data_IF_488665851078
#
_entry.id   IF_488665851078
#
_cell.length_a   1.000
_cell.length_b   1.000
_cell.length_c   1.000
_cell.angle_alpha   90.00
_cell.angle_beta   90.00
_cell.angle_gamma   90.00
#
_symmetry.space_group_name_H-M   'P 1'
#
loop_
_entity.id
_entity.type
_entity.pdbx_description
1 polymer ?
#
# COMPACT_ATOMS: atom_id res chain seq x y z
N UNK A 1 -9.43 -12.96 -11.10
CA UNK A 1 -8.73 -14.11 -11.04
C UNK A 1 -7.79 -13.96 -12.07
N UNK A 2 -6.24 -13.26 -12.10
CA UNK A 2 -5.65 -13.43 -13.10
C UNK A 2 -5.79 -15.00 -13.04
N UNK A 3 -5.70 -15.24 -14.96
CA UNK A 3 -5.80 -16.28 -15.27
C UNK A 3 -4.12 -16.79 -15.13
N UNK A 4 -3.56 -17.45 -14.40
CA UNK A 4 -1.94 -17.50 -14.45
C UNK A 4 -1.81 -18.16 -16.27
N UNK A 5 -2.35 -18.23 -16.87
CA UNK A 5 -1.68 -19.19 -18.00
C UNK A 5 -0.95 -18.30 -19.34
N UNK A 6 -1.72 -17.08 -19.17
CA UNK A 6 -1.37 -16.30 -20.50
C UNK A 6 0.06 -15.94 -20.31
N UNK A 7 0.48 -14.81 -19.03
CA UNK A 7 1.44 -14.85 -18.91
C UNK A 7 2.57 -15.40 -18.58
N UNK A 8 2.57 -16.72 -18.13
CA UNK A 8 3.50 -17.62 -17.84
C UNK A 8 3.60 -18.32 -18.74
N UNK A 9 3.05 -18.53 -19.37
CA UNK A 9 3.43 -19.34 -20.67
C UNK A 9 4.34 -18.51 -21.88
N UNK A 10 3.69 -17.14 -22.39
CA UNK A 10 4.85 -16.57 -22.94
C UNK A 10 6.22 -16.17 -22.62
N UNK A 11 6.47 -16.09 -20.51
CA UNK A 11 7.30 -16.08 -20.79
C UNK A 11 8.52 -17.19 -20.19
N UNK A 12 7.90 -19.06 -20.59
CA UNK A 12 8.50 -19.94 -20.50
C UNK A 12 8.93 -20.05 -21.97
N UNK A 13 7.70 -19.22 -22.46
CA UNK A 13 8.52 -19.90 -24.08
C UNK A 13 9.80 -18.60 -24.38
N UNK A 14 9.72 -17.72 -24.02
CA UNK A 14 10.82 -16.96 -23.65
C UNK A 14 12.36 -17.28 -23.21
N UNK A 15 12.27 -17.92 -22.33
CA UNK A 15 13.45 -18.32 -21.25
C UNK A 15 14.02 -19.78 -22.19
N UNK A 16 12.99 -20.53 -22.61
CA UNK A 16 12.97 -21.72 -23.40
C UNK A 16 14.00 -21.37 -24.71
N UNK A 17 13.55 -20.28 -25.46
CA UNK A 17 13.80 -20.25 -26.71
C UNK A 17 15.47 -19.52 -26.45
N UNK A 18 15.64 -18.79 -25.63
CA UNK A 18 17.14 -18.83 -24.93
C UNK A 18 17.91 -19.75 -24.49
N UNK A 19 17.45 -20.40 -23.85
CA UNK A 19 17.94 -21.46 -23.51
C UNK A 19 18.37 -22.78 -23.93
N UNK A 20 17.83 -22.64 -25.30
CA UNK A 20 17.90 -23.60 -26.71
C UNK A 20 19.14 -22.98 -27.54
N UNK A 21 19.29 -21.65 -27.91
CA UNK A 21 20.44 -21.02 -28.37
C UNK A 21 21.82 -20.85 -27.58
N UNK A 22 21.65 -20.81 -26.35
CA UNK A 22 22.65 -20.59 -25.59
C UNK A 22 23.53 -22.03 -25.33
N UNK A 23 22.83 -23.35 -25.37
CA UNK A 23 23.69 -24.96 -25.18
C UNK A 23 25.21 -24.49 -25.58
N UNK A 24 25.63 -23.84 -26.30
CA UNK A 24 27.08 -23.58 -26.76
C UNK A 24 27.57 -22.87 -26.47
N UNK A 25 27.46 -22.41 -25.01
CA UNK A 25 28.40 -21.62 -24.31
C UNK A 25 28.25 -21.73 -22.98
N UNK A 26 29.57 -21.75 -21.76
CA UNK A 26 29.62 -22.11 -20.46
C UNK A 26 28.78 -20.44 -20.00
N UNK A 27 28.41 -19.45 -20.21
CA UNK A 27 27.72 -18.46 -19.78
C UNK A 27 26.53 -18.52 -19.30
N UNK A 28 26.27 -19.54 -18.82
CA UNK A 28 24.66 -19.44 -18.68
C UNK A 28 23.88 -19.48 -17.49
N UNK A 29 24.84 -19.28 -16.60
CA UNK A 29 24.54 -18.57 -15.11
C UNK A 29 24.10 -17.26 -15.13
N UNK A 30 24.56 -16.55 -15.77
CA UNK A 30 24.24 -14.95 -15.61
C UNK A 30 22.94 -14.54 -15.99
N UNK A 31 22.67 -15.47 -17.67
CA UNK A 31 21.47 -15.51 -18.25
C UNK A 31 20.28 -15.39 -17.66
N UNK A 32 19.86 -16.44 -16.62
CA UNK A 32 18.69 -16.89 -16.12
C UNK A 32 18.85 -15.93 -14.91
N UNK A 33 19.65 -15.18 -14.39
CA UNK A 33 18.83 -14.00 -13.43
C UNK A 33 19.07 -12.74 -13.92
N UNK A 34 19.06 -12.65 -15.08
CA UNK A 34 18.45 -11.50 -15.91
C UNK A 34 17.19 -11.77 -17.08
N UNK A 35 16.34 -11.38 -16.89
CA UNK A 35 14.63 -11.43 -18.01
C UNK A 35 14.67 -10.01 -18.07
N UNK A 36 13.73 -10.15 -19.73
CA UNK A 36 13.82 -8.84 -20.76
C UNK A 36 12.16 -9.42 -20.83
N UNK A 37 11.59 -7.84 -20.16
CA UNK A 37 9.97 -8.07 -20.17
C UNK A 37 9.97 -6.50 -21.49
N UNK A 38 8.94 -7.33 -22.42
CA UNK A 38 8.46 -6.33 -23.16
C UNK A 38 7.13 -5.63 -22.97
N UNK A 39 6.92 -4.59 -23.73
CA UNK A 39 6.11 -3.27 -22.97
C UNK A 39 4.43 -3.61 -23.69
N UNK A 40 4.97 -4.35 -25.55
CA UNK A 40 3.87 -4.52 -26.09
C UNK A 40 3.94 -5.96 -26.44
N UNK A 41 2.80 -6.69 -26.48
CA UNK A 41 2.70 -8.09 -26.97
C UNK A 41 3.43 -8.31 -28.39
N UNK A 42 4.52 -8.26 -27.94
CA UNK A 42 5.35 -8.95 -29.37
C UNK A 42 5.49 -10.32 -29.61
N UNK A 43 4.72 -10.78 -30.50
CA UNK A 43 4.56 -12.51 -30.71
C UNK A 43 6.05 -13.15 -30.79
N UNK A 44 5.99 -14.16 -30.18
CA UNK A 44 6.89 -15.40 -30.29
C UNK A 44 8.01 -14.99 -31.12
N UNK A 45 7.66 -14.89 -32.18
CA UNK A 45 7.79 -14.71 -33.49
C UNK A 45 8.84 -13.14 -33.99
N UNK A 46 8.54 -12.07 -33.40
CA UNK A 46 8.86 -11.16 -33.80
C UNK A 46 10.19 -11.18 -32.93
N UNK A 47 9.87 -11.81 -31.69
CA UNK A 47 11.43 -12.19 -30.72
C UNK A 47 12.27 -13.39 -31.61
N UNK A 48 11.95 -14.12 -31.75
CA UNK A 48 12.70 -15.13 -32.76
C UNK A 48 13.39 -14.15 -33.43
N UNK A 49 12.94 -13.93 -34.42
CA UNK A 49 13.54 -12.74 -35.56
C UNK A 49 14.29 -11.97 -35.27
N UNK A 50 14.15 -11.21 -34.22
CA UNK A 50 15.43 -10.25 -33.64
C UNK A 50 16.14 -10.79 -33.29
N UNK A 51 15.94 -12.28 -32.04
CA UNK A 51 16.91 -12.63 -31.71
C UNK A 51 18.13 -13.35 -32.74
N UNK A 52 17.69 -13.86 -33.38
CA UNK A 52 18.14 -14.61 -35.22
C UNK A 52 19.13 -13.19 -36.38
N UNK A 53 18.34 -12.09 -36.10
CA UNK A 53 18.85 -10.74 -37.21
C UNK A 53 20.40 -10.54 -35.92
N UNK A 54 20.29 -10.51 -34.88
CA UNK A 54 21.26 -9.65 -33.92
C UNK A 54 21.97 -10.61 -32.82
N UNK A 55 22.15 -11.55 -33.35
CA UNK A 55 22.60 -12.63 -32.03
C UNK A 55 23.82 -12.76 -31.42
N UNK A 56 24.70 -11.66 -31.34
CA UNK A 56 25.97 -11.00 -31.27
C UNK A 56 25.48 -9.75 -30.15
N UNK A 57 24.23 -9.20 -30.17
CA UNK A 57 24.31 -7.95 -29.67
C UNK A 57 24.17 -7.99 -28.31
N UNK A 58 24.38 -7.74 -27.22
CA UNK A 58 24.51 -7.13 -26.29
C UNK A 58 22.81 -7.28 -25.46
N UNK A 59 22.30 -7.82 -24.69
CA UNK A 59 20.67 -7.87 -24.34
C UNK A 59 20.24 -6.68 -24.34
N UNK A 60 21.22 -5.66 -23.20
CA UNK A 60 20.56 -4.38 -22.62
C UNK A 60 20.59 -3.51 -24.24
N UNK A 61 21.60 -3.71 -25.22
CA UNK A 61 21.07 -2.57 -26.87
C UNK A 61 20.23 -2.76 -26.94
N UNK A 62 19.43 -4.03 -27.23
CA UNK A 62 18.42 -5.00 -27.60
C UNK A 62 17.63 -4.17 -27.17
N UNK A 63 17.07 -4.19 -25.88
CA UNK A 63 16.22 -3.94 -24.92
C UNK A 63 15.83 -2.53 -24.84
N UNK A 64 17.16 -1.60 -24.61
CA UNK A 64 17.49 -0.16 -25.12
C UNK A 64 16.44 0.16 -26.15
N UNK A 65 16.78 -0.07 -27.74
CA UNK A 65 16.53 0.24 -28.63
C UNK A 65 15.20 -0.22 -28.79
N UNK A 66 14.29 -0.83 -27.99
CA UNK A 66 12.70 -1.02 -28.10
C UNK A 66 12.10 -0.89 -26.73
N UNK A 67 12.68 -0.24 -25.74
CA UNK A 67 12.34 0.48 -24.86
C UNK A 67 11.56 -0.04 -23.95
N UNK A 68 12.08 -1.33 -23.84
CA UNK A 68 11.97 -2.77 -22.99
C UNK A 68 12.79 -2.52 -21.51
N UNK A 69 12.05 -2.94 -20.80
CA UNK A 69 12.66 -3.30 -19.28
C UNK A 69 13.48 -4.20 -19.25
N UNK A 70 14.74 -3.97 -18.25
CA UNK A 70 15.38 -5.15 -18.09
C UNK A 70 14.80 -5.35 -16.59
N UNK A 71 15.14 -6.80 -16.37
CA UNK A 71 14.30 -7.42 -15.06
C UNK A 71 15.56 -8.09 -14.75
N UNK A 72 16.49 -7.34 -13.52
CA UNK A 72 17.35 -8.45 -13.17
C UNK A 72 17.33 -8.28 -11.41
N UNK A 73 17.30 -9.98 -11.50
CA UNK A 73 17.05 -10.42 -10.24
C UNK A 73 17.92 -10.03 -9.39
N UNK A 74 18.94 -9.37 -9.28
CA UNK A 74 20.04 -9.15 -8.11
C UNK A 74 19.99 -6.53 -8.11
N UNK A 75 18.94 -6.23 -8.99
CA UNK A 75 19.45 -5.13 -8.86
C UNK A 75 17.84 -4.30 -8.56
N UNK A 76 17.79 -3.45 -7.56
CA UNK A 76 16.78 -3.03 -7.01
C UNK A 76 15.48 -2.50 -8.86
N UNK A 77 14.22 -2.58 -8.65
CA UNK A 77 13.05 -2.34 -9.77
C UNK A 77 12.73 -1.12 -8.52
N UNK A 78 12.08 0.12 -10.02
CA UNK A 78 11.68 1.23 -9.59
C UNK A 78 10.21 1.12 -9.67
N UNK A 79 9.47 1.03 -8.94
CA UNK A 79 7.70 1.51 -8.90
C UNK A 79 7.33 2.24 -9.22
N UNK A 80 6.67 2.43 -10.46
CA UNK A 80 6.32 3.86 -10.74
C UNK A 80 4.33 4.22 -10.02
N UNK A 81 4.50 5.38 -9.63
CA UNK A 81 3.26 5.50 -8.78
C UNK A 81 1.94 5.38 -10.22
N UNK A 82 0.81 5.03 -9.57
CA UNK A 82 -0.68 5.12 -10.63
C UNK A 82 -1.58 6.10 -9.69
N UNK A 83 -1.62 7.13 -9.92
CA UNK A 83 -2.42 7.96 -9.35
C UNK A 83 -4.01 7.78 -9.74
N UNK A 84 -5.00 7.31 -8.90
CA UNK A 84 -6.24 7.11 -9.00
C UNK A 84 -7.45 8.14 -8.30
N UNK A 85 -8.32 8.69 -8.62
CA UNK A 85 -8.74 9.02 -7.98
C UNK A 85 -10.11 8.97 -7.51
N UNK A 86 -10.64 9.21 -6.23
CA UNK A 86 -11.18 8.91 -5.17
C UNK A 86 -12.17 10.28 -5.38
N UNK A 87 -14.00 10.03 -4.67
CA UNK A 87 -14.54 11.08 -4.20
C UNK A 87 -13.94 12.00 -3.29
N UNK A 88 -12.99 11.66 -2.57
CA UNK A 88 -12.50 11.94 -1.16
C UNK A 88 -10.95 12.73 -1.95
N UNK A 89 -10.47 12.28 -3.08
CA UNK A 89 -8.95 12.79 -3.01
C UNK A 89 -8.56 11.64 -3.91
N UNK A 90 -7.02 11.39 -3.90
CA UNK A 90 -6.70 10.55 -4.67
C UNK A 90 -5.92 9.23 -3.72
N UNK A 91 -5.65 8.34 -4.32
CA UNK A 91 -4.84 7.01 -3.99
C UNK A 91 -3.45 6.68 -4.94
N UNK A 92 -2.30 7.15 -4.77
CA UNK A 92 -1.34 6.60 -5.12
C UNK A 92 -0.63 5.45 -4.85
N UNK A 93 -1.08 4.21 -5.85
CA UNK A 93 -0.28 2.94 -5.97
C UNK A 93 0.83 2.63 -6.01
N UNK A 94 1.50 2.17 -5.44
CA UNK A 94 3.33 1.85 -5.89
C UNK A 94 3.05 0.23 -6.47
N UNK A 95 2.25 -0.78 -5.75
CA UNK A 95 2.46 -2.29 -5.95
C UNK A 95 1.04 -2.88 -6.27
N UNK A 96 0.16 -1.95 -7.16
CA UNK A 96 -1.67 -2.43 -7.60
C UNK A 96 -1.02 -3.29 -9.02
N UNK A 97 -1.50 -4.79 -8.74
CA UNK A 97 -2.08 -5.59 -9.75
C UNK A 97 -3.21 -6.05 -9.78
N UNK A 98 -4.27 -5.38 -9.71
CA UNK A 98 -5.71 -5.47 -9.81
C UNK A 98 -6.36 -4.95 -11.19
N UNK A 99 -6.99 -5.33 -11.67
CA UNK A 99 -7.79 -4.85 -12.52
C UNK A 99 -8.44 -2.86 -12.95
N UNK A 100 -8.51 -2.50 -11.56
CA UNK A 100 -8.79 -1.22 -11.22
C UNK A 100 -7.21 -0.49 -10.98
N UNK A 101 -6.42 -1.08 -11.26
CA UNK A 101 -4.91 -0.42 -11.06
C UNK A 101 -3.55 -1.21 -10.84
N UNK A 102 -3.31 -1.44 -12.42
CA UNK A 102 -1.94 -2.42 -12.90
C UNK A 102 -0.82 -1.00 -12.57
N UNK A 103 0.36 -1.05 -11.77
CA UNK A 103 1.57 -0.76 -11.44
C UNK A 103 2.43 -0.64 -12.28
N UNK A 104 2.98 0.13 -12.66
CA UNK A 104 4.38 -0.16 -13.45
C UNK A 104 5.94 -0.30 -13.20
N UNK A 105 6.48 -1.57 -13.42
CA UNK A 105 7.97 -0.98 -12.81
C UNK A 105 8.68 -0.83 -13.89
N UNK A 106 10.07 0.21 -13.62
CA UNK A 106 10.93 0.43 -14.89
C UNK A 106 12.63 0.34 -13.95
N UNK A 107 13.62 0.16 -15.35
CA UNK A 107 14.91 0.04 -14.93
C UNK A 107 15.33 1.25 -15.27
N UNK A 108 14.53 2.62 -15.04
CA UNK A 108 14.79 3.84 -15.83
C UNK A 108 15.15 4.29 -17.52
N UNK A 109 14.62 3.12 -18.27
CA UNK A 109 14.97 2.91 -19.95
C UNK A 109 13.35 2.36 -20.16
N UNK A 110 13.25 1.15 -19.76
CA UNK A 110 11.96 0.59 -20.25
C UNK A 110 11.15 0.59 -18.98
N UNK A 111 10.03 0.21 -19.46
CA UNK A 111 8.54 0.18 -18.43
C UNK A 111 7.63 -1.12 -18.76
N UNK A 112 7.30 -1.95 -17.64
CA UNK A 112 6.26 -3.30 -17.58
C UNK A 112 5.57 -2.83 -16.79
N UNK A 113 4.07 -3.56 -16.81
CA UNK A 113 3.24 -3.83 -15.43
C UNK A 113 3.70 -4.89 -14.26
N UNK A 114 4.14 -4.45 -13.52
CA UNK A 114 4.60 -4.82 -11.97
C UNK A 114 4.11 -6.35 -12.07
N UNK A 115 2.67 -7.35 -12.45
CA UNK A 115 2.31 -8.51 -12.56
C UNK A 115 3.45 -9.17 -14.03
N UNK A 116 3.93 -9.10 -14.88
CA UNK A 116 4.49 -9.48 -15.90
C UNK A 116 5.92 -9.54 -15.27
N UNK A 117 6.75 -8.10 -14.24
CA UNK A 117 7.86 -7.98 -13.36
C UNK A 117 7.79 -9.64 -12.75
N UNK A 118 7.18 -9.40 -11.80
CA UNK A 118 6.97 -10.66 -10.90
C UNK A 118 6.80 -11.94 -11.24
N UNK A 119 6.39 -12.35 -12.47
CA UNK A 119 6.51 -13.74 -12.74
C UNK A 119 7.77 -14.30 -13.18
N UNK A 120 8.54 -12.86 -13.76
CA UNK A 120 9.94 -13.37 -13.20
C UNK A 120 10.87 -14.19 -12.35
N UNK A 121 10.43 -13.55 -11.23
CA UNK A 121 11.11 -13.83 -9.61
C UNK A 121 10.44 -14.55 -9.00
N UNK A 122 9.04 -15.21 -9.61
CA UNK A 122 8.22 -16.27 -8.87
C UNK A 122 8.47 -17.58 -8.26
N UNK A 123 9.93 -17.88 -8.78
CA UNK A 123 10.75 -18.96 -8.16
C UNK A 123 12.09 -18.77 -7.50
N UNK A 124 12.01 -17.40 -7.22
CA UNK A 124 13.18 -16.44 -6.49
C UNK A 124 12.70 -15.71 -5.56
N UNK A 125 11.30 -14.82 -5.79
CA UNK A 125 10.93 -14.27 -4.67
C UNK A 125 10.19 -14.96 -3.93
N UNK A 126 9.44 -15.98 -4.08
CA UNK A 126 8.03 -16.66 -3.51
C UNK A 126 8.82 -17.94 -2.97
N UNK A 127 9.87 -18.14 -1.91
CA UNK A 127 10.80 -19.55 -1.61
C UNK A 127 9.80 -20.26 -1.46
N UNK A 128 8.15 -19.74 -0.81
CA UNK A 128 6.66 -20.36 -0.67
C UNK A 128 5.90 -19.52 -1.58
N UNK A 129 5.06 -20.38 -2.42
CA UNK A 129 3.99 -19.34 -2.72
C UNK A 129 3.09 -18.81 -2.04
N UNK A 130 2.99 -18.48 -0.76
CA UNK A 130 2.40 -18.18 0.35
C UNK A 130 2.51 -16.59 0.74
N UNK A 131 3.65 -16.32 0.14
CA UNK A 131 4.12 -14.81 0.74
C UNK A 131 3.40 -13.73 -0.85
N UNK A 132 2.14 -13.23 -0.16
CA UNK A 132 1.44 -12.53 -1.61
C UNK A 132 2.05 -11.10 -1.12
N UNK A 133 1.86 -10.39 -2.75
CA UNK A 133 2.68 -8.69 -2.44
C UNK A 133 2.32 -8.13 -1.76
N UNK A 134 3.08 -7.41 -0.82
CA UNK A 134 2.93 -6.45 0.23
C UNK A 134 2.05 -5.34 -0.47
N UNK A 135 0.88 -4.94 -0.37
CA UNK A 135 0.55 -3.48 -0.99
C UNK A 135 1.17 -1.99 -0.44
N UNK A 136 1.43 -1.28 -1.11
CA UNK A 136 2.04 0.20 -1.03
C UNK A 136 1.50 1.34 -1.73
N UNK A 137 0.98 2.30 -0.82
CA UNK A 137 -0.19 3.19 -1.59
C UNK A 137 -0.13 4.27 -0.82
N UNK A 138 -0.21 5.38 -0.84
CA UNK A 138 -0.55 6.83 -0.75
C UNK A 138 -2.27 7.54 -0.48
N UNK A 139 -2.53 7.80 0.30
CA UNK A 139 -3.86 8.14 0.26
C UNK A 139 -3.50 9.72 0.93
N UNK A 140 -4.67 10.69 0.01
CA UNK A 140 -4.10 12.14 -0.20
C UNK A 140 -5.78 12.56 -0.64
N UNK A 141 -6.64 12.14 0.75
CA UNK A 141 -7.66 13.33 1.19
C UNK A 141 -7.34 14.65 1.03
N UNK A 142 -8.31 15.32 0.33
CA UNK A 142 -8.30 16.63 0.21
C UNK A 142 -8.77 16.68 1.89
N UNK A 143 -8.19 18.68 1.81
CA UNK A 143 -8.39 19.42 3.00
C UNK A 143 -9.92 20.03 3.47
N UNK A 144 -10.71 19.61 2.54
CA UNK A 144 -11.98 19.81 2.59
C UNK A 144 -12.90 18.26 3.77
N UNK A 145 -13.69 19.47 4.91
CA UNK A 145 -14.04 18.54 5.88
C UNK A 145 -15.28 17.99 5.27
N UNK A 146 -15.55 16.93 5.37
CA UNK A 146 -16.73 15.65 5.09
C UNK A 146 -15.89 14.97 3.59
N UNK A 147 -15.74 16.12 2.58
CA UNK A 147 -15.27 15.80 1.17
C UNK A 147 -14.21 15.11 1.70
N UNK A 148 -13.32 15.53 2.23
CA UNK A 148 -12.22 14.84 2.42
C UNK A 148 -12.23 13.09 3.25
N UNK A 149 -13.08 13.47 3.91
CA UNK A 149 -13.23 11.83 4.81
C UNK A 149 -13.47 10.66 4.07
N UNK A 150 -12.70 9.82 4.31
CA UNK A 150 -12.71 8.50 4.11
C UNK A 150 -13.92 7.52 4.74
N UNK A 151 -14.52 6.23 4.07
CA UNK A 151 -15.08 5.47 4.52
C UNK A 151 -14.80 4.82 6.19
N UNK A 152 -15.86 4.87 6.89
CA UNK A 152 -16.16 4.23 8.38
C UNK A 152 -15.78 3.03 7.38
N UNK A 153 -14.98 2.04 7.53
CA UNK A 153 -14.89 0.90 7.40
C UNK A 153 -13.79 0.26 8.27
N UNK A 154 -13.97 -1.37 8.06
CA UNK A 154 -13.30 -2.55 8.57
C UNK A 154 -13.18 -3.64 7.94
N UNK A 155 -12.12 -4.61 8.10
CA UNK A 155 -11.92 -5.77 7.27
C UNK A 155 -11.97 -7.48 7.90
N UNK A 156 -12.29 -8.15 6.89
CA UNK A 156 -12.26 -9.40 7.85
C UNK A 156 -10.62 -10.26 7.70
N UNK A 157 -10.33 -9.83 6.39
CA UNK A 157 -9.03 -10.70 6.21
C UNK A 157 -7.47 -9.68 6.06
N UNK A 158 -8.21 -7.99 5.80
CA UNK A 158 -7.06 -7.42 5.49
C UNK A 158 -6.05 -6.66 6.56
N UNK A 159 -5.02 -6.76 7.04
CA UNK A 159 -4.69 -6.16 7.52
C UNK A 159 -3.52 -4.55 7.44
N UNK A 160 -3.81 -3.56 8.01
CA UNK A 160 -3.10 -1.94 7.56
C UNK A 160 -2.60 -1.49 8.28
N UNK A 161 -1.65 -0.78 7.65
CA UNK A 161 -1.00 0.66 8.54
C UNK A 161 -0.77 1.48 8.21
N UNK A 162 -0.97 3.03 8.34
CA UNK A 162 -0.81 3.84 8.05
C UNK A 162 0.32 4.49 9.10
N UNK A 163 1.15 5.14 7.91
CA UNK A 163 2.44 6.38 8.31
C UNK A 163 1.86 8.08 8.06
N UNK A 164 1.58 8.53 8.88
CA UNK A 164 1.32 9.84 8.86
C UNK A 164 2.78 10.67 8.03
N UNK A 165 2.61 11.09 6.83
CA UNK A 165 3.37 11.79 6.33
C UNK A 165 3.14 13.32 5.58
N UNK A 166 2.16 14.16 5.93
CA UNK A 166 1.45 15.35 5.97
C UNK A 166 0.29 15.44 6.92
N UNK A 167 -0.15 16.22 7.27
CA UNK A 167 -1.21 17.25 7.72
C UNK A 167 -1.51 19.04 7.27
N UNK A 168 -2.61 19.04 6.59
CA UNK A 168 -2.94 20.00 5.81
C UNK A 168 -3.22 20.97 7.35
N UNK A 169 -2.67 21.81 7.23
CA UNK A 169 -2.53 23.31 8.29
C UNK A 169 -3.84 24.37 7.99
N UNK A 170 -4.86 23.93 6.87
CA UNK A 170 -5.93 24.83 6.96
C UNK A 170 -6.94 23.96 7.24
N UNK A 171 -6.92 22.43 7.06
CA UNK A 171 -7.79 21.66 7.65
C UNK A 171 -7.71 21.40 9.12
N UNK A 172 -6.26 21.08 9.66
CA UNK A 172 -6.01 21.25 10.82
C UNK A 172 -4.92 22.46 11.90
N UNK A 173 -5.31 23.55 12.06
CA UNK A 173 -4.28 24.15 11.84
C UNK A 173 -3.16 24.03 13.35
N UNK A 174 -3.52 23.23 14.29
CA UNK A 174 -2.72 22.80 15.30
C UNK A 174 -1.26 21.89 14.86
N UNK A 175 -1.73 21.51 14.03
CA UNK A 175 -0.79 20.00 13.42
C UNK A 175 -0.89 18.89 13.43
N UNK A 176 -1.94 18.80 14.27
CA UNK A 176 -2.63 17.55 14.77
C UNK A 176 -4.12 17.11 14.17
N UNK A 177 -3.81 16.05 13.54
CA UNK A 177 -4.99 15.73 12.65
C UNK A 177 -5.78 14.64 13.50
N UNK A 178 -7.30 13.75 13.52
CA UNK A 178 -7.85 13.00 13.97
C UNK A 178 -7.95 11.93 12.73
N UNK A 179 -7.31 10.63 13.22
CA UNK A 179 -8.18 9.40 12.54
C UNK A 179 -9.31 8.62 13.29
N UNK A 180 -10.09 8.15 12.68
CA UNK A 180 -11.18 7.77 13.28
C UNK A 180 -11.20 6.18 13.92
N UNK A 181 -10.89 5.91 15.03
CA UNK A 181 -10.76 4.01 15.62
C UNK A 181 -11.02 4.12 16.29
N UNK A 182 -11.70 2.73 16.24
CA UNK A 182 -12.69 1.87 17.13
C UNK A 182 -13.90 2.68 17.67
N UNK A 183 -14.12 2.47 19.15
CA UNK A 183 -15.08 3.10 19.73
C UNK A 183 -14.48 4.03 20.55
N UNK A 184 -15.85 4.90 21.23
CA UNK A 184 -15.29 6.25 21.80
C UNK A 184 -15.21 5.53 22.97
N UNK A 185 -14.42 6.17 23.83
CA UNK A 185 -13.59 5.60 25.39
C UNK A 185 -15.15 5.92 26.14
N UNK A 186 -16.01 7.08 26.21
CA UNK A 186 -16.61 7.43 26.68
C UNK A 186 -17.96 6.79 26.61
N UNK A 187 -18.40 6.51 24.99
CA UNK A 187 -19.37 5.58 25.31
C UNK A 187 -19.03 4.49 25.73
N UNK A 188 -17.81 3.73 25.77
CA UNK A 188 -17.83 2.23 25.67
C UNK A 188 -18.17 2.57 27.74
N UNK A 189 -17.61 3.64 28.47
CA UNK A 189 -17.93 3.53 29.80
C UNK A 189 -19.25 3.86 30.33
N UNK A 190 -19.96 4.84 29.50
CA UNK A 190 -21.60 5.03 29.34
C UNK A 190 -22.32 3.93 29.66
N UNK A 191 -21.86 2.83 28.57
CA UNK A 191 -22.47 1.72 28.79
C UNK A 191 -22.07 0.72 29.21
N UNK A 192 -21.41 0.36 29.88
CA UNK A 192 -20.57 -0.11 31.23
C UNK A 192 -21.01 -0.38 32.18
N UNK A 193 -21.44 1.27 32.31
CA UNK A 193 -21.86 1.67 33.62
C UNK A 193 -23.43 1.57 33.47
N UNK A 194 -24.38 1.32 32.31
CA UNK A 194 -25.77 1.49 32.58
C UNK A 194 -26.11 -0.20 32.18
N UNK A 195 -25.30 -1.00 32.06
CA UNK A 195 -26.04 -2.25 31.33
C UNK A 195 -25.02 -3.47 31.48
N UNK A 196 -24.29 -3.48 32.50
CA UNK A 196 -23.26 -4.20 33.15
C UNK A 196 -22.92 -5.14 31.86
N UNK A 197 -22.91 -6.61 32.17
CA UNK A 197 -21.97 -7.43 31.05
C UNK A 197 -22.85 -7.32 29.99
N UNK A 198 -24.34 -7.36 29.80
CA UNK A 198 -24.87 -6.92 28.26
C UNK A 198 -24.26 -5.70 27.63
N UNK A 199 -23.12 -4.71 27.99
CA UNK A 199 -23.50 -3.37 27.49
C UNK A 199 -22.53 -3.48 25.97
N UNK A 200 -21.66 -4.47 25.66
CA UNK A 200 -21.22 -4.97 23.95
C UNK A 200 -22.34 -4.41 23.14
N UNK A 201 -23.44 -5.88 23.50
CA UNK A 201 -24.81 -6.24 22.54
C UNK A 201 -25.52 -4.75 22.65
N UNK A 202 -26.02 -3.96 23.72
CA UNK A 202 -26.57 -2.52 23.65
C UNK A 202 -25.93 -1.57 22.79
N UNK A 203 -24.51 -1.33 23.20
CA UNK A 203 -24.10 -0.33 22.50
C UNK A 203 -23.94 -0.70 20.70
N UNK A 204 -23.81 -1.82 20.39
CA UNK A 204 -23.83 -2.16 19.06
C UNK A 204 -25.00 -2.10 18.44
N UNK A 205 -25.95 -2.14 19.03
CA UNK A 205 -27.35 -2.17 18.56
C UNK A 205 -27.75 -1.02 18.64
N UNK A 206 -27.53 0.09 19.05
CA UNK A 206 -27.59 1.53 19.17
C UNK A 206 -27.29 2.33 18.19
N UNK A 207 -25.64 1.65 18.35
CA UNK A 207 -24.94 2.11 17.37
C UNK A 207 -25.28 1.89 16.10
N UNK A 208 -26.20 0.90 15.82
CA UNK A 208 -26.12 0.15 14.30
C UNK A 208 -27.70 1.17 14.65
N UNK A 209 -28.01 1.12 15.28
CA UNK A 209 -29.46 1.98 14.88
C UNK A 209 -29.55 3.71 14.00
N UNK A 210 -28.29 4.20 15.20
CA UNK A 210 -27.80 5.47 14.50
C UNK A 210 -27.25 5.77 13.07
N UNK A 211 -26.30 4.34 12.62
CA UNK A 211 -26.27 4.69 11.37
C UNK A 211 -27.01 4.09 10.70
N UNK A 212 -28.24 3.00 11.03
CA UNK A 212 -29.22 3.20 10.26
C UNK A 212 -30.37 4.25 9.36
N UNK A 213 -30.18 5.10 11.27
CA UNK A 213 -31.47 6.51 10.68
C UNK A 213 -30.73 7.42 9.49
N UNK A 214 -29.22 7.49 9.92
CA UNK A 214 -28.09 8.17 9.18
C UNK A 214 -28.52 8.07 7.48
N UNK A 215 -28.03 6.42 7.30
CA UNK A 215 -28.26 5.91 5.79
C UNK A 215 -29.34 6.44 5.57
N UNK A 216 -30.42 5.84 6.31
CA UNK A 216 -32.09 6.53 5.24
C UNK A 216 -31.95 8.07 4.91
N UNK A 217 -31.17 9.28 5.45
CA UNK A 217 -31.23 10.16 4.92
C UNK A 217 -30.54 10.30 3.94
N UNK A 218 -29.08 9.92 3.83
CA UNK A 218 -27.94 9.84 3.17
C UNK A 218 -28.29 9.56 1.87
N UNK A 219 -28.97 8.62 2.11
CA UNK A 219 -29.59 8.05 0.39
C UNK A 219 -30.65 8.70 0.06
N UNK A 220 -31.67 9.97 0.72
CA UNK A 220 -32.43 10.49 -0.31
C UNK A 220 -31.10 11.69 -0.18
N UNK A 221 -30.53 12.28 0.10
CA UNK A 221 -29.31 12.95 -0.43
C UNK A 221 -28.74 12.82 -2.24
N UNK A 222 -28.38 11.35 -1.78
CA UNK A 222 -27.60 10.58 -2.94
C UNK A 222 -28.29 10.50 -4.02
N UNK A 223 -29.64 10.70 -3.89
CA UNK A 223 -31.04 10.36 -5.17
C UNK A 223 -30.70 11.57 -5.91
N UNK A 224 -30.65 11.41 -7.55
CA UNK A 224 -30.30 12.64 -8.31
C UNK A 224 -31.42 13.76 -8.51
N UNK A 225 -32.60 13.21 -8.28
CA UNK A 225 -33.85 13.76 -8.20
C UNK A 225 -34.23 15.01 -7.15
N UNK A 226 -33.40 14.64 -6.11
CA UNK A 226 -33.88 15.19 -4.51
C UNK A 226 -33.41 16.38 -4.49
N UNK A 227 -34.21 17.65 -4.29
CA UNK A 227 -34.06 19.02 -4.20
C UNK A 227 -33.70 18.76 -2.33
N UNK A 228 -32.32 19.06 -2.46
CA UNK A 228 -31.61 19.25 -0.85
C UNK A 228 -31.83 20.51 -0.08
N UNK A 229 -33.03 20.48 0.33
CA UNK A 229 -33.52 21.36 1.12
C UNK A 229 -32.59 21.79 2.27
N UNK A 230 -32.72 22.83 3.24
CA UNK A 230 -32.11 23.53 4.42
C UNK A 230 -32.08 22.37 5.49
N UNK A 231 -33.01 21.92 5.49
CA UNK A 231 -34.09 20.82 6.78
C UNK A 231 -33.51 19.76 6.69
N UNK A 232 -33.32 19.29 5.28
CA UNK A 232 -32.75 17.73 4.85
C UNK A 232 -31.27 17.66 5.43
N UNK A 233 -30.73 18.66 4.88
CA UNK A 233 -29.08 18.81 4.91
C UNK A 233 -28.91 19.26 6.66
N UNK A 234 -29.59 19.67 7.65
CA UNK A 234 -29.26 20.09 8.90
C UNK A 234 -29.61 18.68 9.89
N UNK A 235 -30.70 17.74 8.87
CA UNK A 235 -31.12 16.38 9.59
C UNK A 235 -29.87 15.83 9.28
N UNK A 236 -29.31 15.37 7.88
CA UNK A 236 -28.34 14.79 7.94
C UNK A 236 -26.91 14.81 8.72
N UNK A 237 -26.72 16.20 8.88
CA UNK A 237 -25.70 16.79 9.46
C UNK A 237 -26.06 16.22 11.72
N UNK A 238 -27.14 16.33 11.63
CA UNK A 238 -27.81 16.05 13.41
C UNK A 238 -26.99 14.48 13.29
N UNK A 239 -28.29 13.43 11.94
CA UNK A 239 -27.59 11.95 12.44
C UNK A 239 -26.52 11.46 11.78
N UNK A 240 -25.48 11.91 11.45
CA UNK A 240 -23.90 11.68 10.72
C UNK A 240 -23.60 11.81 12.07
N UNK A 241 -23.08 13.07 13.01
CA UNK A 241 -23.15 13.33 14.13
C UNK A 241 -23.70 12.56 15.15
N UNK A 242 -24.64 11.77 15.78
CA UNK A 242 -25.27 11.00 16.15
C UNK A 242 -24.30 10.28 16.07
N UNK A 243 -23.89 9.67 15.08
CA UNK A 243 -23.56 7.82 14.67
C UNK A 243 -21.86 8.16 14.85
N UNK A 244 -21.34 9.30 14.46
CA UNK A 244 -19.64 9.26 14.79
C UNK A 244 -19.05 9.71 16.34
N UNK A 245 -20.27 10.22 17.20
CA UNK A 245 -19.93 10.06 18.31
C UNK A 245 -20.16 8.54 18.94
N UNK A 246 -20.43 7.34 18.63
CA UNK A 246 -19.87 6.21 18.81
C UNK A 246 -18.56 5.90 18.84
N UNK A 247 -17.85 6.31 17.27
CA UNK A 247 -16.12 6.28 17.09
C UNK A 247 -15.12 7.07 17.86
N UNK A 248 -14.31 5.92 18.21
CA UNK A 248 -13.27 7.00 18.93
C UNK A 248 -12.28 7.98 17.74
N UNK A 249 -11.69 8.70 18.31
CA UNK A 249 -10.71 9.89 17.87
C UNK A 249 -9.40 9.76 18.71
N UNK A 250 -8.51 9.30 17.44
CA UNK A 250 -6.91 9.35 17.48
C UNK A 250 -6.39 10.56 16.72
N UNK A 251 -5.77 10.76 17.43
CA UNK A 251 -4.84 12.12 17.57
C UNK A 251 -3.64 11.83 16.74
N UNK A 252 -3.11 12.44 15.61
CA UNK A 252 -1.86 12.08 15.07
C UNK A 252 -1.19 13.29 14.50
N UNK A 253 -0.06 13.31 14.66
CA UNK A 253 0.88 14.01 14.47
C UNK A 253 2.11 13.55 12.61
N UNK A 254 2.74 14.17 11.86
CA UNK A 254 3.60 13.63 10.98
C UNK A 254 4.88 12.82 11.65
N UNK A 255 4.47 11.54 11.30
CA UNK A 255 5.22 10.67 11.65
C UNK A 255 5.06 9.21 12.26
N UNK A 256 3.51 9.78 12.86
CA UNK A 256 3.09 9.17 13.90
C UNK A 256 2.10 7.60 12.95
N UNK A 257 1.57 6.70 13.90
CA UNK A 257 1.98 5.58 13.36
C UNK A 257 0.27 5.21 13.75
N UNK A 258 -0.59 4.27 12.84
CA UNK A 258 -1.83 4.17 13.07
C UNK A 258 -1.58 2.96 12.03
N UNK A 259 -2.18 1.27 13.03
CA UNK A 259 -2.14 0.13 12.84
C UNK A 259 -3.91 -0.55 12.76
N UNK A 260 -4.10 -1.27 12.00
CA UNK A 260 -5.33 -1.44 11.49
C UNK A 260 -5.41 -2.97 11.73
N UNK A 261 -5.53 -3.85 12.58
CA UNK A 261 -5.92 -5.26 12.45
C UNK A 261 -7.61 -5.60 11.85
N UNK A 262 -7.59 -6.72 11.64
CA UNK A 262 -8.88 -7.16 11.36
C UNK A 262 -10.12 -7.14 12.52
N UNK A 263 -10.79 -6.45 12.23
CA UNK A 263 -12.40 -6.47 12.60
C UNK A 263 -12.33 -5.07 13.37
N UNK A 264 -11.40 -3.86 13.26
CA UNK A 264 -11.18 -2.44 13.46
C UNK A 264 -11.49 -1.75 13.19
N UNK A 265 -12.66 -1.31 13.20
CA UNK A 265 -13.77 0.04 12.95
C UNK A 265 -12.30 1.38 12.51
N UNK A 266 -12.18 1.74 11.66
CA UNK A 266 -11.51 3.00 11.27
C UNK A 266 -12.11 4.15 9.78
N UNK A 267 -11.56 5.36 10.01
CA UNK A 267 -11.87 6.35 8.64
C UNK A 267 -10.17 7.05 8.92
N UNK A 268 -9.68 6.84 7.70
CA UNK A 268 -9.11 8.00 7.32
C UNK A 268 -9.86 9.35 7.33
N UNK A 269 -9.29 10.66 7.77
CA UNK A 269 -10.17 11.89 7.48
C UNK A 269 -9.50 12.99 6.75
N UNK A 270 -10.31 13.81 6.23
CA UNK A 270 -9.59 15.05 5.30
C UNK A 270 -8.03 15.67 5.90
N UNK A 271 -7.84 16.10 4.31
CA UNK A 271 -6.11 16.82 5.01
C UNK A 271 -5.43 15.82 6.00
N UNK A 272 -5.37 14.61 5.97
CA UNK A 272 -4.14 13.72 6.42
C UNK A 272 -3.60 12.74 5.41
N UNK A 273 -2.46 13.18 4.98
CA UNK A 273 -1.91 12.20 4.11
C UNK A 273 -1.19 11.05 4.61
N UNK A 274 -1.39 9.80 4.40
CA UNK A 274 -0.09 8.82 5.02
C UNK A 274 0.03 7.73 3.92
N UNK A 275 1.39 7.17 4.11
CA UNK A 275 1.81 5.99 3.09
C UNK A 275 0.92 4.67 3.93
N UNK A 276 0.47 3.57 3.07
CA UNK A 276 -0.35 2.95 3.35
C UNK A 276 0.35 1.30 3.22
N UNK A 277 0.67 0.48 4.30
CA UNK A 277 1.21 -0.79 3.63
C UNK A 277 -0.14 -1.71 4.19
N UNK A 278 -0.73 -2.61 3.40
CA UNK A 278 -1.71 -4.06 3.78
C UNK A 278 -1.43 -5.05 2.98
N UNK A 279 -1.87 -5.87 3.21
CA UNK A 279 -2.36 -7.63 2.90
C UNK A 279 -2.98 -7.08 1.55
N UNK A 280 -2.57 -8.43 0.72
CA UNK A 280 -3.28 -7.69 -0.53
C UNK A 280 -4.46 -8.42 -0.80
N UNK A 281 -5.40 -8.47 0.28
CA UNK A 281 -7.14 -8.30 0.44
C UNK A 281 -7.55 -6.89 -0.22
N UNK A 282 -8.86 -7.24 -1.05
CA UNK A 282 -9.29 -5.76 -1.45
C UNK A 282 -10.65 -5.92 -0.57
N UNK A 283 -11.34 -6.72 -0.07
CA UNK A 283 -12.02 -6.88 1.04
C UNK A 283 -12.51 -5.34 1.89
N UNK A 284 -13.73 -4.74 1.72
CA UNK A 284 -14.25 -3.63 3.14
C UNK A 284 -15.77 -3.83 3.30
N UNK A 285 -15.65 -3.93 4.67
CA UNK A 285 -17.11 -3.43 5.06
C UNK A 285 -17.27 -2.17 5.53
N UNK A 286 -18.12 -1.42 4.72
CA UNK A 286 -18.21 -0.35 4.56
C UNK A 286 -19.37 0.04 5.47
N UNK A 287 -19.02 0.69 7.25
CA UNK A 287 -20.26 0.71 7.99
C UNK A 287 -20.85 2.12 7.52
N UNK A 288 -20.26 3.31 7.51
CA UNK A 288 -20.99 4.15 6.65
C UNK A 288 -19.70 4.88 6.12
N UNK A 289 -21.08 6.10 6.05
CA UNK A 289 -19.91 7.16 4.49
C UNK A 289 -21.12 8.37 4.37
N UNK A 290 -19.97 9.40 5.00
CA UNK A 290 -20.71 10.70 4.23
C UNK A 290 -20.68 11.35 3.12
N UNK A 291 -20.46 10.36 1.96
CA UNK A 291 -20.59 11.00 0.44
C UNK A 291 -21.23 9.68 -0.26
N UNK A 292 -21.58 9.83 -1.70
CA UNK A 292 -22.12 8.37 -2.21
C UNK A 292 -21.68 7.68 -2.70
N UNK A 293 -21.80 6.14 -1.87
CA UNK A 293 -21.12 4.68 -2.35
C UNK A 293 -21.54 4.65 -3.62
N UNK A 294 -20.61 4.63 -4.45
CA UNK A 294 -20.72 4.42 -6.09
C UNK A 294 -20.75 2.73 -6.32
N UNK A 295 -20.31 1.30 -5.08
CA UNK A 295 -20.22 0.38 -5.16
C UNK A 295 -20.96 -0.94 -5.52
N UNK A 296 -21.92 -0.35 -4.17
CA UNK A 296 -23.27 -0.79 -3.57
C UNK A 296 -23.99 -0.44 -3.20
N UNK A 297 -25.34 -0.76 -2.82
CA UNK A 297 -26.77 0.20 -2.51
C UNK A 297 -26.94 0.40 -1.04
N UNK A 298 -26.50 -0.69 -0.28
CA UNK A 298 -26.61 -0.34 0.94
C UNK A 298 -25.20 -0.67 1.73
N UNK A 299 -24.93 -0.15 3.19
CA UNK A 299 -23.51 0.29 3.72
C UNK A 299 -23.75 -1.77 3.96
N UNK A 300 -22.54 -1.88 4.51
CA UNK A 300 -22.62 -3.42 5.31
C UNK A 300 -22.34 -3.12 6.53
N UNK A 301 -23.25 -2.28 7.23
CA UNK A 301 -23.33 -1.97 8.65
C UNK A 301 -23.70 -3.19 9.52
N UNK A 302 -24.58 -3.91 9.17
CA UNK A 302 -25.16 -5.20 9.76
C UNK A 302 -24.30 -6.30 10.12
N UNK A 303 -23.72 -6.46 8.83
CA UNK A 303 -22.49 -7.28 8.88
C UNK A 303 -21.13 -7.08 9.64
N UNK A 304 -20.64 -5.92 9.38
CA UNK A 304 -19.50 -4.91 10.11
C UNK A 304 -19.96 -5.34 11.26
N UNK A 305 -20.56 -4.39 12.02
CA UNK A 305 -20.56 -4.70 13.48
C UNK A 305 -21.63 -6.01 14.39
N UNK A 306 -21.71 -6.84 13.26
CA UNK A 306 -21.70 -8.46 14.10
C UNK A 306 -20.36 -9.01 14.42
N UNK A 307 -19.11 -8.63 13.69
CA UNK A 307 -18.05 -9.10 13.64
C UNK A 307 -16.90 -7.96 14.43
N UNK A 308 -17.45 -6.53 14.36
CA UNK A 308 -16.75 -5.64 15.21
C UNK A 308 -15.96 -6.41 16.60
N UNK A 309 -15.08 -5.66 16.94
CA UNK A 309 -14.39 -5.96 18.10
C UNK A 309 -15.05 -4.11 18.66
N UNK A 310 -15.64 -4.76 20.30
CA UNK A 310 -16.17 -3.54 20.80
C UNK A 310 -15.01 -2.80 21.61
N UNK A 311 -14.02 -2.30 20.88
CA UNK A 311 -12.91 -1.83 22.20
C UNK A 311 -12.28 -0.38 21.81
N UNK A 312 -12.03 0.43 22.84
CA UNK A 312 -10.96 1.62 22.40
C UNK A 312 -9.77 1.23 21.41
N UNK A 313 -9.25 1.77 20.71
CA UNK A 313 -8.26 1.84 19.45
C UNK A 313 -6.90 2.08 20.25
N UNK A 314 -5.73 1.83 20.32
CA UNK A 314 -5.17 1.76 21.12
C UNK A 314 -3.59 2.15 20.19
N UNK A 315 -3.12 2.60 19.91
CA UNK A 315 -1.62 3.06 18.65
C UNK A 315 -0.87 1.86 19.11
N UNK A 316 0.25 1.47 17.98
CA UNK A 316 1.15 0.54 18.55
C UNK A 316 2.12 1.24 19.09
N UNK A 317 2.95 0.31 20.02
CA UNK A 317 4.06 0.72 20.44
C UNK A 317 5.42 0.31 19.57
N UNK A 318 6.04 1.07 19.36
CA UNK A 318 7.27 1.08 18.43
C UNK A 318 8.50 0.44 18.71
N UNK A 319 8.66 -1.08 18.28
CA UNK A 319 9.69 -2.07 18.81
C UNK A 319 11.07 -1.07 17.89
N UNK A 320 12.07 -0.86 19.04
CA UNK A 320 13.19 0.04 19.01
C UNK A 320 14.53 -1.62 18.66
N UNK A 321 14.61 -1.85 17.13
CA UNK A 321 15.49 -2.86 16.32
C UNK A 321 16.78 -2.56 16.43
N UNK A 322 17.12 -0.96 16.47
CA UNK A 322 18.54 -0.22 16.46
C UNK A 322 18.80 0.78 16.85
N UNK A 323 19.36 1.31 17.47
CA UNK A 323 19.61 2.98 17.54
C UNK A 323 21.49 2.81 18.00
N UNK A 324 22.24 3.81 17.00
CA UNK A 324 23.26 4.32 17.67
C UNK A 324 23.43 6.11 17.12
N UNK A 325 25.19 6.65 16.93
CA UNK A 325 24.33 7.48 16.19
C UNK A 325 24.82 8.05 15.28
N UNK A 326 23.37 9.13 14.49
CA UNK A 326 22.68 9.19 13.58
C UNK A 326 22.18 7.74 13.10
N UNK A 327 21.67 6.95 13.62
CA UNK A 327 21.05 6.02 13.00
C UNK A 327 19.99 5.11 14.02
N UNK A 328 18.69 4.96 13.66
CA UNK A 328 17.30 4.53 14.16
C UNK A 328 16.64 3.77 13.05
N UNK A 329 16.56 2.60 13.88
CA UNK A 329 15.50 1.72 12.93
C UNK A 329 14.63 0.93 14.27
N UNK A 330 13.03 1.22 13.83
CA UNK A 330 11.60 0.73 14.66
C UNK A 330 11.35 0.25 13.70
N UNK A 331 10.89 -1.12 14.14
CA UNK A 331 10.01 -1.66 14.04
C UNK A 331 8.29 -1.02 14.69
N UNK A 332 7.79 -0.73 13.67
CA UNK A 332 6.53 -0.30 13.39
C UNK A 332 5.08 -1.07 13.16
N UNK A 333 5.47 -2.22 12.68
CA UNK A 333 4.11 -3.39 12.83
C UNK A 333 4.75 -4.69 12.45
N UNK A 334 4.34 -5.72 13.07
CA UNK A 334 4.55 -7.55 13.10
C UNK A 334 3.26 -8.03 12.93
N UNK A 335 2.76 -7.75 12.37
CA UNK A 335 1.67 -8.49 11.34
C UNK A 335 1.89 -10.35 11.12
N UNK A 336 1.02 -10.99 10.74
CA UNK A 336 0.83 -12.37 10.60
C UNK A 336 1.46 -12.68 9.27
N UNK A 337 0.99 -11.55 8.52
CA UNK A 337 1.73 -11.69 6.65
C UNK A 337 3.14 -11.01 6.39
N UNK A 338 3.09 -9.58 7.33
CA UNK A 338 4.31 -8.85 6.92
C UNK A 338 4.73 -8.19 8.16
N UNK A 339 6.04 -7.86 8.36
CA UNK A 339 6.65 -6.92 9.15
C UNK A 339 7.33 -5.66 7.93
N UNK A 340 7.27 -4.23 9.33
CA UNK A 340 7.75 -3.30 8.29
C UNK A 340 8.08 -2.49 9.04
N UNK A 341 9.44 -1.93 8.90
CA UNK A 341 10.35 -1.20 9.77
C UNK A 341 10.46 0.19 9.16
N UNK A 342 10.65 1.58 9.99
CA UNK A 342 11.32 2.73 10.24
C UNK A 342 13.02 2.86 10.60
N UNK A 343 13.19 3.43 8.67
CA UNK A 343 14.57 3.09 9.25
C UNK A 343 14.89 5.13 8.86
N UNK A 344 15.72 5.83 9.89
CA UNK A 344 16.32 6.81 10.03
C UNK A 344 17.95 7.18 9.92
N UNK A 345 17.95 8.10 9.05
CA UNK A 345 19.90 8.03 8.89
C UNK A 345 20.11 9.52 8.69
N UNK A 346 20.96 9.97 9.60
CA UNK A 346 21.53 11.25 9.13
C UNK A 346 22.06 11.32 8.12
N UNK A 347 22.47 12.82 7.76
CA UNK A 347 23.22 12.78 6.04
C UNK A 347 24.84 12.46 6.68
N UNK A 348 24.83 11.61 5.48
CA UNK A 348 26.09 11.04 5.46
C UNK A 348 25.85 9.59 5.99
N UNK A 349 25.26 9.13 6.67
CA UNK A 349 25.40 7.95 7.20
C UNK A 349 25.13 6.51 6.14
N UNK A 350 25.68 5.22 6.79
CA UNK A 350 24.56 4.04 5.77
C UNK A 350 24.20 3.52 6.76
N UNK A 351 23.63 2.40 6.09
CA UNK A 351 22.92 1.28 6.68
C UNK A 351 23.05 0.05 6.06
N UNK A 352 23.49 -0.83 6.29
CA UNK A 352 23.85 -2.44 5.69
C UNK A 352 22.32 -3.50 5.63
N UNK A 353 21.55 -3.69 5.07
CA UNK A 353 20.41 -4.64 5.10
C UNK A 353 20.72 -6.08 3.90
N UNK A 354 20.31 -7.03 4.92
CA UNK A 354 20.10 -8.51 3.97
C UNK A 354 18.71 -8.86 3.99
N UNK A 355 18.32 -9.19 2.52
CA UNK A 355 17.01 -9.30 2.48
C UNK A 355 16.85 -11.26 2.56
N UNK A 356 17.53 -11.80 3.17
CA UNK A 356 17.51 -13.19 3.57
C UNK A 356 16.67 -14.00 2.32
N UNK A 357 15.20 -14.60 2.91
CA UNK A 357 14.91 -14.95 1.60
C UNK A 357 13.39 -14.42 1.32
N UNK A 358 13.48 -13.04 1.35
CA UNK A 358 12.21 -12.17 1.31
C UNK A 358 12.48 -10.61 0.31
N UNK A 359 11.53 -10.58 -0.21
CA UNK A 359 11.59 -8.97 -1.12
C UNK A 359 11.61 -8.24 -0.02
N UNK A 360 12.07 -7.23 -0.15
CA UNK A 360 11.78 -5.63 0.49
C UNK A 360 10.93 -4.49 -0.19
N UNK A 361 9.71 -4.08 0.00
CA UNK A 361 9.77 -2.51 -0.66
C UNK A 361 9.88 -1.78 0.48
N UNK A 362 10.78 -0.50 -0.19
CA UNK A 362 11.43 0.93 0.34
C UNK A 362 10.18 1.83 -0.49
N UNK A 363 10.35 2.86 0.60
CA UNK A 363 9.46 4.31 -0.14
C UNK A 363 10.38 5.04 0.92
N UNK A 364 10.90 6.12 0.16
CA UNK A 364 11.45 7.01 1.67
C UNK A 364 9.82 7.84 1.43
N UNK A 365 10.19 8.68 3.00
CA UNK A 365 9.27 9.80 3.19
C UNK A 365 10.03 11.26 3.30
N UNK A 366 11.21 11.22 3.15
CA UNK A 366 12.22 12.57 3.19
C UNK A 366 13.66 12.20 2.95
N UNK A 367 14.40 13.36 3.40
CA UNK A 367 15.89 13.06 2.46
C UNK A 367 16.21 12.25 0.96
N UNK A 368 17.34 11.53 0.79
CA UNK A 368 17.27 11.13 0.07
C UNK A 368 18.63 9.98 -0.42
N UNK A 369 18.33 8.59 -0.59
CA UNK A 369 19.85 7.68 -0.71
C UNK A 369 19.84 7.34 -1.96
N UNK A 370 21.12 6.94 -2.05
CA UNK A 370 21.74 5.67 -2.84
C UNK A 370 21.47 4.40 -2.46
N UNK A 371 21.17 3.45 -3.00
CA UNK A 371 20.76 2.24 -2.86
C UNK A 371 21.88 1.12 -4.07
N UNK A 372 23.00 0.83 -3.07
CA UNK A 372 23.66 -0.08 -3.67
C UNK A 372 23.42 -1.69 -3.36
N UNK A 373 23.01 -2.26 -4.61
CA UNK A 373 23.00 -3.70 -4.38
C UNK A 373 24.67 -4.17 -4.18
N UNK A 374 24.84 -6.00 -3.65
CA UNK A 374 26.03 -6.07 -3.62
C UNK A 374 26.85 -6.40 -4.96
N UNK A 375 26.20 -6.39 -5.91
CA UNK A 375 26.89 -6.84 -7.37
C UNK A 375 25.76 -5.85 -8.33
N UNK A 376 26.24 -4.39 -8.73
CA UNK A 376 25.81 -4.01 -10.02
C UNK A 376 25.37 -2.02 -9.66
N UNK A 377 24.71 -1.42 -9.97
CA UNK A 377 24.79 0.11 -9.92
C UNK A 377 24.08 0.69 -8.89
N UNK A 378 24.07 1.80 -8.45
CA UNK A 378 23.19 2.15 -7.40
C UNK A 378 22.05 2.98 -7.94
N UNK A 379 20.85 2.78 -7.31
CA UNK A 379 19.31 3.53 -7.91
C UNK A 379 19.16 4.44 -6.66
N UNK A 380 19.39 5.32 -7.18
CA UNK A 380 18.83 7.00 -6.21
C UNK A 380 16.99 6.64 -5.66
N UNK A 381 17.04 6.51 -4.55
CA UNK A 381 15.69 6.81 -4.09
C UNK A 381 15.10 8.09 -3.70
N UNK A 382 14.56 9.00 -3.96
CA UNK A 382 14.16 10.31 -3.74
C UNK A 382 12.83 10.17 -2.80
N UNK A 383 12.46 11.46 -2.14
CA UNK A 383 10.88 11.12 -1.38
C UNK A 383 9.83 10.62 -2.25
N UNK A 384 8.95 10.16 -1.82
CA UNK A 384 7.69 9.53 -2.59
C UNK A 384 8.02 8.42 -3.90
N UNK A 385 9.18 8.02 -3.42
CA UNK A 385 9.95 7.14 -4.68
C UNK A 385 9.26 5.81 -4.12
N UNK A 386 9.44 4.63 -4.64
CA UNK A 386 9.59 3.17 -4.09
C UNK A 386 10.18 2.21 -4.77
N UNK A 387 10.68 1.49 -4.14
CA UNK A 387 11.60 0.26 -4.89
C UNK A 387 10.84 -0.91 -4.42
N UNK A 388 10.87 -2.17 -4.87
CA UNK A 388 11.10 -3.25 -5.17
C UNK A 388 12.51 -4.13 -5.23
N UNK A 389 12.68 -4.77 -4.13
CA UNK A 389 14.28 -5.20 -3.80
C UNK A 389 14.15 -6.49 -4.17
N UNK A 390 14.52 -7.07 -4.60
CA UNK A 390 14.20 -8.82 -5.14
C UNK A 390 15.52 -9.58 -4.59
N UNK A 391 15.13 -10.97 -4.25
CA UNK A 391 15.77 -11.56 -2.73
C UNK A 391 17.33 -11.90 -3.55
N UNK A 392 17.30 -11.72 -5.01
CA UNK A 392 18.44 -12.02 -5.73
C UNK A 392 19.46 -11.05 -5.48
N UNK A 393 19.19 -10.23 -4.59
CA UNK A 393 19.87 -9.11 -4.89
C UNK A 393 21.07 -9.37 -3.16
N UNK A 394 20.58 -10.34 -2.54
CA UNK A 394 21.11 -10.74 -1.37
C UNK A 394 21.30 -9.62 0.13
N UNK A 395 21.83 -8.48 -0.59
CA UNK A 395 22.03 -7.51 0.52
C UNK A 395 21.88 -6.63 -0.27
N UNK A 396 21.81 -5.36 0.37
CA UNK A 396 21.90 -3.96 -0.20
C UNK A 396 22.68 -2.71 1.10
N UNK A 397 23.49 -1.80 0.82
CA UNK A 397 23.99 -0.42 1.16
C UNK A 397 23.08 0.88 1.34
N UNK A 398 22.72 1.04 1.93
CA UNK A 398 21.96 2.61 1.83
C UNK A 398 22.55 3.50 2.24
N UNK A 399 23.07 4.81 1.55
CA UNK A 399 23.85 6.10 1.48
C UNK A 399 22.75 7.02 1.94
N UNK A 400 22.54 7.90 2.95
CA UNK A 400 21.97 9.14 3.09
C UNK A 400 22.91 9.98 2.13
N UNK A 401 22.05 10.83 0.96
CA UNK A 401 22.91 11.89 0.12
C UNK A 401 22.50 12.74 0.23
N UNK A 402 21.86 13.65 0.75
CA UNK A 402 20.99 14.48 0.84
C UNK A 402 21.58 15.83 2.06
N UNK A 403 20.99 16.88 2.03
CA UNK A 403 21.44 17.64 3.43
C UNK A 403 20.28 17.40 4.33
N UNK A 404 19.47 16.99 4.36
CA UNK A 404 18.32 16.41 5.09
C UNK A 404 18.66 15.19 5.31
N UNK A 405 17.96 14.47 7.07
CA UNK A 405 18.26 13.30 6.96
C UNK A 405 17.28 12.71 6.24
N UNK A 406 17.51 11.24 5.59
CA UNK A 406 16.49 10.37 5.14
C UNK A 406 15.80 9.88 6.13
N UNK A 407 14.34 9.61 6.01
CA UNK A 407 13.92 8.72 6.99
C UNK A 407 12.90 8.05 5.25
N UNK A 408 13.26 6.43 5.53
CA UNK A 408 12.30 5.55 4.60
C UNK A 408 11.48 4.55 5.80
N UNK A 409 10.66 3.77 5.32
CA UNK A 409 10.16 2.63 5.33
C UNK A 409 10.07 1.53 4.67
N UNK A 410 10.54 0.84 5.17
CA UNK A 410 10.73 -0.94 4.65
C UNK A 410 9.81 -2.16 5.07
N UNK A 411 9.15 -2.78 4.54
CA UNK A 411 8.07 -3.53 4.53
C UNK A 411 8.62 -4.62 3.46
N UNK A 412 8.45 -6.12 4.75
CA UNK A 412 8.92 -7.79 4.42
C UNK A 412 7.70 -8.58 4.54
N UNK A 413 7.68 -9.41 3.30
CA UNK A 413 6.57 -10.79 3.94
C UNK A 413 7.34 -11.23 4.73
N UNK A 414 6.33 -12.35 5.33
CA UNK A 414 6.90 -13.13 6.75
C UNK A 414 6.90 -14.52 5.80
#
# INVERSE_FOLDING_TARGET
>A
PWTENTASVHFQQLCEIKIQKTNHYQQNTELIKRGCVWKDRLSTQNLQEILTQNPDAPLESVARNRQCVIVNTAQPLRLEVLNILKPWGHEGWYTGVEKRGVVKATDGYGKTELPYALTLFKKQLLADYSTALILLKTLNPVAEDVVGDLYYEMHEEKWEVYVVTEIDKGAWPSGTGIIKAGLHPDKIAEYQQNHAEKWPEVLLKDFKQAITEYENVRRQIDEPTTDISTELSAQELSLRKKATEFVGDCSVKVGDIVSFPVFQLHSLQHGIKVIEFQTPHYERLIVMFSQKVLTQKHWDTADALSKMHPEVYHQPELEKLYQSAGILVERFVDFPQFTADRISLDTGQTWDDQLGRQYHLLISISGQAAVFPENGQAVILNPEEALFLPVGMGSYRLISTADTPLIYLKAMPK
#
